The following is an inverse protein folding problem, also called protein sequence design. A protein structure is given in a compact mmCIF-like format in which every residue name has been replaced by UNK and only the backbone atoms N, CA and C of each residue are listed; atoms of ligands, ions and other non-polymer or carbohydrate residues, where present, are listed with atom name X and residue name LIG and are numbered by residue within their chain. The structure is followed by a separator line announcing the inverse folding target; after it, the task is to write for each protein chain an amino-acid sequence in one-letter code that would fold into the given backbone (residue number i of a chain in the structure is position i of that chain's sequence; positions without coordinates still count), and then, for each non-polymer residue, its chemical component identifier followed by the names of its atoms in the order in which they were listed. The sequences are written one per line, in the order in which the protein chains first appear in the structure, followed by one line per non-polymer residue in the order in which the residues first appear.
data_IF_762299759695
#
_entry.id   IF_762299759695
#
_cell.length_a   1.000
_cell.length_b   1.000
_cell.length_c   1.000
_cell.angle_alpha   90.00
_cell.angle_beta   90.00
_cell.angle_gamma   90.00
#
_symmetry.space_group_name_H-M   'P 1'
#
loop_
_entity.id
_entity.type
_entity.pdbx_description
1 polymer ?
#
# COMPACT_ATOMS: atom_id res chain seq x y z
N UNK A 1 -7.44 38.60 -88.14
CA UNK A 1 -6.45 38.01 -89.30
C UNK A 1 -5.33 38.05 -88.93
N UNK A 2 -4.63 36.66 -89.50
CA UNK A 2 -2.83 36.08 -89.23
C UNK A 2 -1.92 37.68 -89.25
N UNK A 3 -0.75 37.63 -87.98
CA UNK A 3 0.15 36.29 -88.38
C UNK A 3 1.36 36.68 -87.57
N UNK A 4 1.36 35.18 -86.45
CA UNK A 4 3.19 35.10 -86.44
C UNK A 4 4.18 35.87 -85.76
N UNK A 5 4.25 34.81 -85.01
CA UNK A 5 5.27 34.33 -84.05
C UNK A 5 6.49 35.65 -83.44
N UNK A 6 6.33 36.32 -82.58
CA UNK A 6 7.76 36.29 -81.85
C UNK A 6 8.99 35.55 -81.48
N UNK A 7 10.07 36.17 -82.02
CA UNK A 7 11.48 35.93 -81.44
C UNK A 7 11.49 35.75 -80.07
N UNK A 8 12.18 34.66 -78.77
CA UNK A 8 13.15 35.09 -77.99
C UNK A 8 14.11 33.64 -77.60
N UNK A 9 15.03 33.77 -77.80
CA UNK A 9 15.59 32.10 -76.75
C UNK A 9 16.57 33.73 -76.27
N UNK A 10 17.93 32.70 -74.98
CA UNK A 10 17.37 30.67 -74.57
C UNK A 10 17.79 31.51 -73.16
N UNK A 11 16.80 29.84 -72.84
CA UNK A 11 17.46 28.99 -71.43
C UNK A 11 17.63 27.77 -71.54
N UNK A 12 18.24 26.65 -70.97
CA UNK A 12 18.30 26.45 -70.01
C UNK A 12 19.70 25.92 -68.98
N UNK A 13 19.96 24.88 -68.61
CA UNK A 13 19.12 24.73 -67.16
C UNK A 13 19.83 24.44 -65.74
N UNK A 14 19.12 24.32 -64.79
CA UNK A 14 18.81 23.99 -63.31
C UNK A 14 19.57 22.99 -62.45
N UNK A 15 20.41 23.06 -61.79
CA UNK A 15 19.68 22.63 -60.33
C UNK A 15 20.83 23.13 -59.44
N UNK A 16 20.04 23.08 -58.28
CA UNK A 16 21.13 23.46 -57.28
C UNK A 16 21.67 22.09 -56.31
N UNK A 17 22.93 22.03 -55.19
CA UNK A 17 23.44 20.52 -55.06
C UNK A 17 22.60 20.57 -53.70
N UNK A 18 22.63 18.89 -53.57
CA UNK A 18 21.71 18.20 -52.15
C UNK A 18 23.11 16.89 -51.95
N UNK A 19 23.39 17.34 -50.45
CA UNK A 19 23.90 16.46 -49.97
C UNK A 19 23.65 16.19 -48.61
N UNK A 20 22.80 15.71 -47.81
CA UNK A 20 22.40 14.97 -46.78
C UNK A 20 23.54 14.90 -45.79
N UNK A 21 22.57 15.04 -44.98
CA UNK A 21 23.06 14.57 -43.47
C UNK A 21 23.06 13.14 -42.94
N UNK A 22 24.03 12.53 -42.36
CA UNK A 22 24.32 11.45 -41.87
C UNK A 22 23.24 10.92 -41.18
N UNK A 23 22.54 9.90 -41.81
CA UNK A 23 21.52 9.46 -40.25
C UNK A 23 22.39 8.32 -39.80
N UNK A 24 22.53 8.36 -38.15
CA UNK A 24 22.91 7.22 -37.40
C UNK A 24 21.70 6.25 -37.42
N UNK A 25 22.39 5.44 -37.89
CA UNK A 25 21.17 3.93 -37.79
C UNK A 25 21.11 3.36 -36.40
N UNK A 26 20.27 3.88 -35.41
CA UNK A 26 19.79 3.30 -34.28
C UNK A 26 19.08 1.98 -34.56
N UNK A 27 20.08 0.69 -34.66
CA UNK A 27 19.02 -0.20 -34.43
C UNK A 27 18.12 -0.46 -33.58
N UNK A 28 17.10 -0.36 -33.65
CA UNK A 28 15.61 -0.66 -33.20
C UNK A 28 15.96 -2.74 -32.58
N UNK A 29 16.22 -2.60 -31.59
CA UNK A 29 16.28 -4.48 -31.02
C UNK A 29 14.51 -4.11 -30.93
N UNK A 30 13.70 -5.49 -31.11
CA UNK A 30 12.58 -5.30 -30.60
C UNK A 30 12.35 -5.58 -28.94
N UNK A 31 11.64 -4.83 -28.42
CA UNK A 31 11.45 -4.81 -27.11
C UNK A 31 10.69 -6.21 -26.77
N UNK A 32 11.07 -7.10 -25.78
CA UNK A 32 10.76 -8.52 -25.39
C UNK A 32 9.58 -7.61 -24.59
N UNK A 33 8.47 -8.10 -24.83
CA UNK A 33 7.43 -8.02 -23.92
C UNK A 33 7.35 -9.04 -22.98
N UNK A 34 8.42 -8.40 -22.00
CA UNK A 34 8.49 -9.37 -20.43
C UNK A 34 6.50 -9.90 -19.90
N UNK A 35 6.04 -10.69 -20.65
CA UNK A 35 4.89 -11.16 -19.90
C UNK A 35 5.15 -11.20 -18.34
N UNK A 36 4.80 -9.84 -17.31
CA UNK A 36 5.14 -10.53 -16.23
C UNK A 36 4.58 -11.79 -15.19
N UNK A 37 5.56 -12.55 -14.62
CA UNK A 37 5.40 -13.13 -14.55
C UNK A 37 5.07 -13.49 -12.77
N UNK A 38 3.65 -13.90 -12.86
CA UNK A 38 2.90 -13.33 -11.60
C UNK A 38 3.75 -13.88 -10.82
N UNK A 39 4.12 -13.12 -9.79
CA UNK A 39 4.90 -13.63 -8.17
C UNK A 39 4.30 -14.35 -7.84
N UNK A 40 4.67 -15.57 -7.37
CA UNK A 40 4.10 -16.91 -7.14
C UNK A 40 3.80 -16.37 -5.60
N UNK A 41 2.44 -16.65 -5.13
CA UNK A 41 2.61 -16.11 -3.45
C UNK A 41 3.46 -17.01 -2.72
N UNK A 42 4.09 -16.06 -2.15
CA UNK A 42 5.39 -17.37 -1.77
C UNK A 42 4.17 -18.36 -0.26
N UNK A 43 4.78 -19.16 0.04
CA UNK A 43 3.88 -19.99 1.23
C UNK A 43 5.02 -19.52 2.52
N UNK A 44 4.96 -18.62 2.68
CA UNK A 44 5.85 -18.07 4.18
C UNK A 44 4.98 -16.71 4.54
N UNK A 45 4.72 -17.20 5.60
CA UNK A 45 3.78 -16.19 6.78
C UNK A 45 4.71 -14.94 6.98
N UNK A 46 4.91 -13.71 6.49
CA UNK A 46 5.43 -12.75 7.15
C UNK A 46 4.91 -11.54 8.41
N UNK A 47 5.56 -11.38 9.33
CA UNK A 47 5.68 -10.28 10.26
C UNK A 47 5.59 -8.92 9.49
N UNK A 48 4.87 -8.11 9.12
CA UNK A 48 4.93 -6.99 8.89
C UNK A 48 4.92 -5.70 9.94
N UNK A 49 6.05 -4.84 10.14
CA UNK A 49 5.74 -3.71 11.78
C UNK A 49 4.96 -2.64 11.15
N UNK A 50 4.48 -1.88 12.09
CA UNK A 50 4.10 -1.29 11.65
C UNK A 50 4.42 0.18 12.70
N UNK A 51 3.96 1.20 12.18
CA UNK A 51 3.94 2.70 12.77
C UNK A 51 2.94 3.43 13.04
N UNK A 52 1.75 3.92 13.27
CA UNK A 52 0.62 4.15 13.72
C UNK A 52 1.13 5.99 14.05
N UNK A 53 1.18 6.98 13.33
CA UNK A 53 0.74 8.36 13.84
C UNK A 53 -0.12 9.33 13.98
N UNK A 54 -0.27 9.63 14.81
CA UNK A 54 -1.44 11.19 15.25
C UNK A 54 -0.24 12.09 16.17
N UNK A 55 -0.90 13.56 15.38
CA UNK A 55 -0.25 14.51 15.76
C UNK A 55 1.38 14.31 16.10
N UNK A 56 1.92 13.83 14.70
CA UNK A 56 3.57 13.87 14.98
C UNK A 56 3.85 12.60 16.05
N UNK A 57 3.75 11.89 16.97
CA UNK A 57 4.08 11.20 17.74
C UNK A 57 3.10 9.85 17.26
N UNK A 58 4.26 8.24 17.54
CA UNK A 58 3.25 7.21 17.57
C UNK A 58 2.87 7.06 18.26
N UNK A 59 1.24 6.76 18.06
CA UNK A 59 0.47 6.12 18.80
C UNK A 59 -0.27 5.09 18.49
N UNK A 60 -0.64 3.88 19.34
CA UNK A 60 -1.36 3.07 19.39
C UNK A 60 -2.77 3.18 20.00
N UNK A 61 -3.87 3.02 19.27
CA UNK A 61 -5.08 3.67 19.32
C UNK A 61 -6.58 2.40 19.17
N UNK A 62 -7.16 2.56 19.61
CA UNK A 62 -8.43 1.52 19.67
C UNK A 62 -9.34 2.33 17.88
N UNK A 63 -9.23 1.91 17.22
CA UNK A 63 -9.75 2.12 15.92
C UNK A 63 -11.29 2.83 15.64
N UNK A 64 -11.47 2.04 16.52
CA UNK A 64 -13.85 2.37 16.09
C UNK A 64 -13.76 3.55 16.92
N UNK A 65 -12.70 4.43 17.88
CA UNK A 65 -12.94 5.37 18.42
C UNK A 65 -11.97 6.82 18.05
N UNK A 66 -11.90 6.77 16.87
CA UNK A 66 -11.39 7.67 16.05
C UNK A 66 -12.19 8.23 15.15
N UNK A 67 -12.52 9.80 15.77
CA UNK A 67 -13.52 10.61 15.21
C UNK A 67 -12.84 12.35 14.91
N UNK A 68 -13.39 13.04 13.93
CA UNK A 68 -13.39 14.06 13.80
C UNK A 68 -13.39 15.48 15.38
N UNK A 69 -12.64 16.61 15.21
CA UNK A 69 -12.83 17.57 16.59
C UNK A 69 -14.18 17.74 16.56
N UNK A 70 -15.70 17.53 15.69
CA UNK A 70 -16.52 17.78 15.40
C UNK A 70 -17.68 17.50 16.16
N UNK A 71 -17.75 15.74 17.05
CA UNK A 71 -18.72 14.92 16.90
C UNK A 71 -18.18 14.71 18.67
N UNK A 72 -19.79 14.39 19.26
CA UNK A 72 -20.09 14.59 20.70
C UNK A 72 -19.50 13.76 21.96
N UNK A 73 -18.23 14.15 22.44
CA UNK A 73 -17.94 13.22 23.74
C UNK A 73 -17.18 12.15 24.43
N UNK A 74 -16.98 11.10 23.41
CA UNK A 74 -15.83 10.35 22.92
C UNK A 74 -14.69 10.70 22.60
N UNK A 75 -14.05 10.33 23.81
CA UNK A 75 -12.30 10.47 23.55
C UNK A 75 -11.77 9.31 22.90
N UNK A 76 -10.72 9.52 22.10
CA UNK A 76 -9.61 9.06 20.86
C UNK A 76 -9.65 8.14 22.23
N UNK A 77 -9.60 6.76 22.67
CA UNK A 77 -9.24 5.40 22.99
C UNK A 77 -7.72 5.07 22.62
N UNK A 78 -6.66 5.84 23.52
CA UNK A 78 -4.82 5.60 22.93
C UNK A 78 -4.72 4.54 24.18
N UNK A 79 -4.02 3.20 23.90
CA UNK A 79 -3.44 2.26 24.35
C UNK A 79 -1.75 2.37 24.93
N UNK A 80 -1.21 3.58 23.73
CA UNK A 80 -0.17 3.85 23.81
C UNK A 80 0.13 5.22 22.93
N UNK A 81 0.97 5.68 23.89
CA UNK A 81 1.76 7.16 23.04
C UNK A 81 3.33 6.89 23.63
N UNK A 82 3.97 6.97 22.28
CA UNK A 82 5.55 6.61 22.91
C UNK A 82 6.21 8.18 22.68
N UNK A 83 7.41 8.07 23.64
CA UNK A 83 8.44 8.84 23.54
C UNK A 83 9.70 8.47 22.80
N UNK A 84 9.37 7.86 21.81
CA UNK A 84 10.32 6.77 20.82
C UNK A 84 9.89 8.15 19.26
N UNK A 85 10.96 8.74 18.70
CA UNK A 85 10.69 8.81 17.52
C UNK A 85 10.11 7.83 16.51
N UNK A 86 9.74 7.92 15.23
CA UNK A 86 9.02 7.32 14.07
C UNK A 86 10.69 6.66 13.36
N UNK A 87 11.58 7.76 13.66
CA UNK A 87 12.56 7.04 12.79
C UNK A 87 13.44 5.78 13.51
N UNK A 88 13.13 5.91 15.27
CA UNK A 88 13.79 4.78 16.37
C UNK A 88 13.46 4.15 15.71
N UNK A 89 11.67 3.91 15.72
CA UNK A 89 11.06 2.53 15.45
C UNK A 89 11.42 1.62 13.88
N UNK A 90 11.59 2.61 12.98
CA UNK A 90 11.76 2.33 11.83
C UNK A 90 13.23 1.74 11.69
N UNK A 91 14.42 2.51 12.49
CA UNK A 91 15.38 1.72 12.58
C UNK A 91 15.54 0.17 13.18
N UNK A 92 14.50 -0.14 14.28
CA UNK A 92 14.66 -1.22 14.70
C UNK A 92 14.10 -2.07 13.94
N UNK A 93 13.59 -1.90 13.35
CA UNK A 93 12.60 -2.85 11.89
C UNK A 93 13.31 -3.06 10.59
N UNK A 94 14.66 -1.52 10.20
CA UNK A 94 15.72 -2.43 9.45
C UNK A 94 16.77 -3.05 10.03
N UNK A 95 17.36 -3.14 10.98
CA UNK A 95 18.17 -3.30 11.79
C UNK A 95 17.75 -5.21 12.16
N UNK A 96 16.89 -5.33 12.13
CA UNK A 96 15.68 -6.77 11.62
C UNK A 96 15.43 -7.27 10.82
N UNK A 97 15.83 -6.40 9.58
CA UNK A 97 15.82 -6.82 8.29
C UNK A 97 13.97 -6.64 7.66
N UNK A 98 12.79 -5.74 8.50
CA UNK A 98 11.77 -6.19 8.06
C UNK A 98 11.23 -5.74 7.30
N UNK A 99 10.99 -5.69 5.90
CA UNK A 99 10.09 -4.87 5.17
C UNK A 99 8.58 -5.31 4.84
N UNK A 100 8.19 -4.10 4.01
CA UNK A 100 6.52 -3.89 3.79
C UNK A 100 6.45 -3.82 5.67
N UNK A 101 6.26 -2.99 6.15
CA UNK A 101 5.85 -2.40 7.49
C UNK A 101 5.05 -1.37 6.69
N UNK A 102 4.62 -0.99 7.39
CA UNK A 102 3.24 0.56 7.18
C UNK A 102 3.55 1.36 8.05
N UNK A 103 3.66 2.90 7.57
CA UNK A 103 3.48 3.84 8.32
C UNK A 103 2.31 4.68 8.11
N UNK A 104 1.06 4.71 8.91
CA UNK A 104 0.01 4.74 9.13
C UNK A 104 0.04 6.32 9.57
N UNK A 105 -0.44 7.72 8.64
CA UNK A 105 -1.07 8.86 9.40
C UNK A 105 -2.48 8.77 9.79
N UNK A 106 -2.91 8.79 10.94
CA UNK A 106 -4.16 9.04 11.35
C UNK A 106 -4.87 10.34 11.25
N UNK A 107 -3.83 11.78 11.13
CA UNK A 107 -4.40 12.86 10.94
C UNK A 107 -3.95 13.22 9.52
N UNK A 108 -4.31 14.36 8.80
CA UNK A 108 -3.99 14.95 7.86
C UNK A 108 -3.12 16.23 8.02
N UNK A 109 -2.45 16.75 9.42
CA UNK A 109 -1.83 17.48 9.98
C UNK A 109 -0.26 17.66 10.04
N UNK A 110 0.25 18.78 9.64
CA UNK A 110 1.97 18.79 9.59
C UNK A 110 2.90 18.22 10.06
N UNK A 111 2.84 18.28 11.58
CA UNK A 111 3.40 17.32 12.42
C UNK A 111 3.52 15.88 12.02
N UNK A 112 2.23 15.27 11.92
CA UNK A 112 2.25 13.69 11.22
C UNK A 112 2.52 13.54 9.78
N UNK A 113 2.69 14.22 8.88
CA UNK A 113 3.66 14.29 7.57
C UNK A 113 4.78 14.22 7.77
N UNK A 114 5.31 15.23 8.94
CA UNK A 114 6.64 15.00 8.88
C UNK A 114 7.35 13.94 9.75
N UNK A 115 6.33 13.34 10.74
CA UNK A 115 7.12 12.03 11.39
C UNK A 115 6.72 11.35 10.56
N UNK A 116 5.82 10.74 9.74
CA UNK A 116 6.09 9.76 8.33
C UNK A 116 7.19 10.27 7.98
N UNK A 117 7.73 11.00 7.25
CA UNK A 117 9.02 11.54 6.18
C UNK A 117 10.35 10.65 7.24
N UNK A 118 10.20 10.78 8.48
CA UNK A 118 11.10 10.94 9.42
C UNK A 118 11.37 9.39 9.31
N UNK A 119 10.32 8.16 9.91
CA UNK A 119 10.55 6.73 9.10
C UNK A 119 10.83 6.60 7.96
N UNK A 120 10.46 7.08 6.75
CA UNK A 120 10.78 6.92 5.66
C UNK A 120 11.71 6.98 5.39
N UNK A 121 12.80 7.90 5.71
CA UNK A 121 13.88 8.53 5.82
C UNK A 121 15.31 7.40 6.50
N UNK A 122 14.84 6.85 7.38
CA UNK A 122 15.21 6.56 8.39
C UNK A 122 15.64 4.57 7.58
N UNK A 123 14.76 4.28 7.26
CA UNK A 123 14.44 3.08 6.38
C UNK A 123 13.95 3.21 4.65
N UNK A 124 14.88 3.97 3.79
CA UNK A 124 14.32 4.11 2.89
C UNK A 124 14.52 2.72 1.97
N UNK A 125 13.09 2.51 0.95
CA UNK A 125 12.63 1.32 0.55
C UNK A 125 12.00 -0.19 1.24
N UNK A 126 11.93 0.32 2.56
CA UNK A 126 11.93 -0.48 3.86
C UNK A 126 10.39 -0.70 4.27
N UNK A 127 10.08 0.39 4.38
CA UNK A 127 8.52 0.77 5.01
C UNK A 127 7.59 1.26 3.59
N UNK A 128 6.48 1.33 3.72
CA UNK A 128 5.19 1.64 2.93
C UNK A 128 4.34 2.88 3.72
N UNK A 129 3.85 3.29 3.27
CA UNK A 129 2.91 4.95 3.66
C UNK A 129 1.68 5.04 3.43
N UNK A 130 0.54 5.48 4.26
CA UNK A 130 -0.49 5.46 4.12
C UNK A 130 -1.07 6.39 4.79
N UNK A 131 -2.80 7.17 4.66
CA UNK A 131 -2.99 8.36 5.45
C UNK A 131 -3.34 9.36 4.53
N UNK A 132 -4.18 9.88 3.79
CA UNK A 132 -4.54 10.52 3.11
C UNK A 132 -4.03 10.89 1.38
N UNK A 133 -3.39 9.76 1.28
CA UNK A 133 -2.89 9.77 -0.06
C UNK A 133 -3.79 9.86 -1.24
N UNK A 134 -3.10 10.48 -2.09
CA UNK A 134 -4.29 11.16 -3.42
C UNK A 134 -2.74 11.04 -4.27
N UNK A 135 -3.40 11.49 -5.69
CA UNK A 135 -2.81 12.14 -6.87
C UNK A 135 -1.65 12.84 -6.63
N UNK A 136 -2.20 13.82 -6.03
CA UNK A 136 -1.30 15.35 -5.59
C UNK A 136 0.18 14.98 -4.39
N UNK A 137 0.22 13.80 -3.95
CA UNK A 137 1.34 13.68 -3.04
C UNK A 137 1.43 12.13 -3.01
N UNK A 138 0.85 11.47 -4.06
CA UNK A 138 2.11 9.72 -4.06
C UNK A 138 3.08 9.95 -4.25
N UNK A 139 3.68 10.39 -5.35
CA UNK A 139 5.09 10.34 -6.26
C UNK A 139 5.94 11.13 -5.03
N UNK A 140 5.20 12.04 -4.55
CA UNK A 140 6.55 12.91 -3.23
C UNK A 140 6.37 11.67 -2.25
N UNK A 141 5.81 10.77 -1.56
CA UNK A 141 6.15 9.91 -0.88
C UNK A 141 7.04 8.87 -1.00
N UNK A 142 7.14 8.47 -2.58
CA UNK A 142 8.12 7.71 -3.06
C UNK A 142 9.24 7.99 -3.22
N UNK A 143 9.56 8.88 -3.97
CA UNK A 143 10.87 9.99 -3.62
C UNK A 143 11.35 9.79 -2.79
N UNK A 144 10.70 10.25 -1.52
CA UNK A 144 10.82 10.45 0.33
C UNK A 144 11.02 9.17 0.43
N UNK A 145 11.37 7.60 0.09
CA UNK A 145 11.84 6.27 0.73
C UNK A 145 10.93 5.72 1.00
N UNK A 146 9.66 6.05 0.55
CA UNK A 146 8.45 4.82 0.67
C UNK A 146 8.62 3.66 -0.63
N UNK A 147 8.77 2.50 0.25
CA UNK A 147 8.81 1.27 -1.17
C UNK A 147 7.01 1.37 -1.79
N UNK A 148 6.34 1.75 -0.85
CA UNK A 148 4.75 1.58 -1.59
C UNK A 148 4.34 2.70 -0.73
N UNK A 149 2.62 3.13 -2.06
CA UNK A 149 1.72 4.21 -0.80
C UNK A 149 0.51 3.46 -0.77
N UNK A 150 0.11 3.41 0.18
CA UNK A 150 -1.66 2.57 0.97
C UNK A 150 -2.53 3.66 0.66
N UNK A 151 -3.74 2.87 -0.32
CA UNK A 151 -4.81 4.57 -0.30
C UNK A 151 -5.80 3.72 -0.09
N UNK A 152 -6.92 4.26 0.44
CA UNK A 152 -8.14 3.80 0.79
C UNK A 152 -9.47 5.21 0.49
N UNK A 153 -9.13 5.86 1.28
CA UNK A 153 -10.37 6.79 1.16
C UNK A 153 -10.39 8.24 0.30
N UNK A 154 -9.23 7.96 -0.57
CA UNK A 154 -9.20 8.34 -2.20
C UNK A 154 -9.98 7.94 -3.13
N UNK A 155 -10.00 6.40 -3.16
CA UNK A 155 -10.51 5.47 -3.79
C UNK A 155 -11.96 5.03 -3.29
N UNK A 156 -11.89 4.89 -1.99
CA UNK A 156 -13.32 4.47 -1.88
C UNK A 156 -13.73 6.37 -0.80
N UNK A 157 -14.73 6.81 -1.79
CA UNK A 157 -15.64 7.74 -1.65
C UNK A 157 -17.27 7.52 -1.36
N UNK A 158 -17.68 8.52 -0.23
CA UNK A 158 -19.55 8.20 -0.70
C UNK A 158 -20.10 6.81 -0.77
N UNK A 159 -19.42 5.69 0.13
CA UNK A 159 -19.65 4.09 -0.35
C UNK A 159 -19.44 4.05 -1.18
N UNK A 160 -18.64 4.09 -2.21
CA UNK A 160 -18.52 3.76 -3.31
C UNK A 160 -16.75 3.53 -3.67
N UNK A 161 -16.79 2.68 -4.61
CA UNK A 161 -15.41 2.91 -5.23
C UNK A 161 -15.13 3.67 -6.38
N UNK A 162 -14.15 4.48 -6.20
CA UNK A 162 -14.10 5.60 -7.54
C UNK A 162 -12.72 4.82 -8.01
N UNK A 163 -13.39 3.98 -9.46
CA UNK A 163 -12.33 3.36 -10.36
C UNK A 163 -11.66 4.47 -11.71
N UNK A 164 -11.94 5.31 -11.64
CA UNK A 164 -11.26 6.71 -12.49
C UNK A 164 -10.14 7.01 -11.52
N UNK A 165 -10.46 7.52 -10.00
CA UNK A 165 -9.58 7.43 -9.27
C UNK A 165 -8.09 6.42 -8.99
N UNK A 166 -8.68 5.08 -8.92
CA UNK A 166 -7.72 4.21 -9.10
C UNK A 166 -6.99 4.15 -10.21
N UNK A 167 -7.52 4.09 -11.64
CA UNK A 167 -6.83 3.74 -12.40
C UNK A 167 -5.93 4.94 -12.64
N UNK A 168 -6.06 6.73 -12.21
CA UNK A 168 -5.55 7.40 -12.50
C UNK A 168 -3.57 7.46 -11.48
N UNK A 169 -3.77 6.43 -9.83
CA UNK A 169 -2.98 6.37 -9.27
C UNK A 169 -1.88 5.46 -9.78
N UNK A 170 -3.10 4.50 -10.49
CA UNK A 170 -1.61 3.10 -11.00
C UNK A 170 -1.02 3.48 -12.47
N UNK A 171 -1.65 4.72 -13.13
CA UNK A 171 -0.90 4.92 -14.26
C UNK A 171 0.08 5.91 -13.92
N UNK A 172 0.06 6.82 -12.43
CA UNK A 172 1.18 7.76 -11.88
C UNK A 172 2.14 7.16 -10.98
N UNK A 173 2.05 5.97 -10.22
CA UNK A 173 3.01 5.44 -9.60
C UNK A 173 3.49 4.03 -10.18
N UNK A 174 2.45 3.77 -10.67
CA UNK A 174 2.54 2.03 -10.91
C UNK A 174 2.21 1.04 -10.10
N UNK A 175 1.20 0.22 -10.40
CA UNK A 175 1.01 -1.10 -9.47
C UNK A 175 1.12 -1.15 -8.40
N UNK A 176 2.79 -1.67 -9.26
CA UNK A 176 3.77 -2.30 -8.13
C UNK A 176 4.40 -1.67 -7.33
N UNK A 177 3.86 -0.04 -6.39
CA UNK A 177 4.08 0.81 -6.12
C UNK A 177 2.49 1.27 -5.23
N UNK A 178 2.05 0.07 -5.95
CA UNK A 178 0.02 0.85 -4.44
C UNK A 178 -0.14 -0.44 -4.29
N UNK A 179 -0.47 -0.23 -3.32
CA UNK A 179 -1.07 -0.86 -1.94
C UNK A 179 -3.05 -0.01 -2.13
N UNK A 180 -3.80 -1.32 -1.89
CA UNK A 180 -5.28 -0.94 -1.64
C UNK A 180 -5.17 -1.55 0.29
N UNK A 181 -5.54 -0.57 0.82
CA UNK A 181 -6.38 -0.98 2.14
C UNK A 181 -7.68 -0.62 1.80
N UNK A 182 -8.22 -2.30 2.71
CA UNK A 182 -9.29 -2.96 1.90
C UNK A 182 -10.17 -3.05 3.62
N UNK A 183 -9.58 -2.01 4.93
CA UNK A 183 -10.79 -1.82 5.88
C UNK A 183 -11.87 -2.62 5.94
N UNK A 184 -12.22 -3.14 6.36
CA UNK A 184 -13.50 -3.88 6.96
C UNK A 184 -14.22 -3.91 7.69
N UNK A 185 -15.50 -4.39 7.97
CA UNK A 185 -16.83 -4.63 8.98
C UNK A 185 -17.66 -6.13 8.62
N UNK A 186 -17.87 -6.78 9.62
CA UNK A 186 -19.17 -7.54 9.24
C UNK A 186 -20.63 -6.82 9.20
N UNK A 187 -21.29 -7.10 7.92
CA UNK A 187 -22.45 -6.49 7.74
C UNK A 187 -23.30 -7.62 7.38
N UNK A 188 -24.00 -8.30 8.17
CA UNK A 188 -25.31 -9.28 7.40
C UNK A 188 -24.60 -10.55 7.07
N UNK A 189 -23.34 -11.00 7.91
CA UNK A 189 -22.77 -12.13 7.83
C UNK A 189 -21.57 -11.62 6.43
N UNK A 190 -21.43 -10.63 5.95
CA UNK A 190 -20.14 -10.10 5.25
C UNK A 190 -19.12 -9.53 5.16
N UNK A 191 -18.35 -9.60 4.59
CA UNK A 191 -17.22 -7.95 5.06
C UNK A 191 -17.75 -6.96 3.99
N UNK A 192 -17.87 -5.39 4.71
CA UNK A 192 -18.06 -4.75 3.70
C UNK A 192 -17.25 -3.32 4.28
N UNK A 193 -16.61 -2.94 3.13
CA UNK A 193 -15.09 -2.14 3.00
C UNK A 193 -15.78 -0.88 3.74
N UNK A 194 -15.26 -0.05 4.64
CA UNK A 194 -15.30 0.88 5.76
C UNK A 194 -14.50 2.06 5.27
N UNK A 195 -14.72 3.10 5.19
CA UNK A 195 -14.30 4.53 5.14
C UNK A 195 -14.92 6.00 6.08
N UNK A 196 -13.77 6.35 5.57
CA UNK A 196 -14.21 8.11 6.75
C UNK A 196 -13.71 7.30 8.19
N UNK A 197 -12.70 6.68 8.52
CA UNK A 197 -12.28 6.19 9.98
C UNK A 197 -12.97 5.31 10.22
N UNK A 198 -13.36 4.34 9.70
CA UNK A 198 -14.37 2.89 9.89
C UNK A 198 -15.44 3.32 9.97
N UNK A 199 -15.94 4.49 9.87
CA UNK A 199 -17.28 4.92 9.96
C UNK A 199 -18.69 4.45 9.27
N UNK A 200 -18.15 4.41 7.68
CA UNK A 200 -18.85 4.35 6.94
C UNK A 200 -18.82 3.34 5.72
N UNK A 201 -20.01 2.53 6.00
CA UNK A 201 -19.83 1.43 5.16
C UNK A 201 -19.93 1.77 3.98
N UNK A 202 -19.57 0.79 2.61
CA UNK A 202 -19.71 1.14 1.39
C UNK A 202 -20.24 -0.16 0.78
N UNK A 203 -20.94 -0.22 -0.74
CA UNK A 203 -21.44 -1.11 -1.36
C UNK A 203 -20.56 -2.20 -1.96
N UNK A 204 -19.20 -2.21 -1.57
CA UNK A 204 -18.04 -3.09 -1.83
C UNK A 204 -17.73 -3.63 -0.81
N UNK A 205 -17.75 -5.53 -1.06
CA UNK A 205 -17.33 -6.05 0.37
C UNK A 205 -15.72 -6.90 0.11
N UNK A 206 -15.49 -7.41 0.85
CA UNK A 206 -14.20 -8.41 0.82
C UNK A 206 -14.00 -9.63 0.43
N UNK A 207 -14.53 -9.99 -0.99
CA UNK A 207 -14.81 -11.20 -1.54
C UNK A 207 -14.30 -11.64 -2.61
N UNK A 208 -13.97 -13.32 -2.98
CA UNK A 208 -13.18 -13.99 -3.68
C UNK A 208 -13.62 -12.81 -5.13
N UNK A 209 -14.42 -12.08 -6.06
CA UNK A 209 -14.78 -11.99 -7.07
C UNK A 209 -13.80 -10.01 -7.19
N UNK A 210 -14.09 -9.30 -5.19
CA UNK A 210 -13.48 -8.23 -5.53
C UNK A 210 -12.20 -7.98 -5.26
N UNK A 211 -11.33 -8.98 -4.65
CA UNK A 211 -10.43 -9.17 -4.62
C UNK A 211 -9.61 -9.45 -6.18
N UNK A 212 -10.05 -10.57 -6.41
CA UNK A 212 -9.52 -10.96 -8.26
C UNK A 212 -9.36 -9.63 -8.78
N UNK A 213 -10.54 -9.03 -8.77
CA UNK A 213 -10.69 -7.29 -9.67
C UNK A 213 -10.08 -6.41 -9.17
N UNK A 214 -9.64 -6.20 -7.93
CA UNK A 214 -8.53 -5.54 -7.41
C UNK A 214 -7.23 -5.50 -7.49
N UNK A 215 -6.76 -7.08 -7.68
CA UNK A 215 -5.27 -7.51 -7.97
C UNK A 215 -5.01 -7.05 -9.05
N UNK A 216 -5.63 -6.26 -10.02
CA UNK A 216 -5.17 -5.73 -11.43
C UNK A 216 -4.39 -4.67 -11.04
N UNK A 217 -5.08 -3.92 -9.87
CA UNK A 217 -4.31 -2.54 -9.82
C UNK A 217 -3.42 -2.28 -8.35
N UNK A 218 -3.60 -3.40 -7.56
CA UNK A 218 -2.19 -3.08 -6.70
C UNK A 218 -0.94 -4.19 -6.47
N UNK A 219 -0.12 -4.15 -6.15
CA UNK A 219 0.57 -5.25 -5.95
C UNK A 219 0.19 -6.02 -4.32
N UNK A 220 0.23 -5.54 -3.33
CA UNK A 220 -0.60 -6.08 -2.54
C UNK A 220 -1.93 -5.35 -1.76
N UNK A 221 -2.30 -6.43 -0.94
CA UNK A 221 -3.74 -5.77 -0.10
C UNK A 221 -3.21 -5.40 1.62
N UNK A 222 -3.92 -4.41 2.03
CA UNK A 222 -3.36 -4.04 3.48
C UNK A 222 -5.04 -4.05 3.96
N UNK A 223 -5.50 -5.28 5.16
CA UNK A 223 -7.00 -5.35 5.70
C UNK A 223 -6.86 -5.47 7.45
N UNK A 224 -7.47 -4.17 7.22
CA UNK A 224 -7.97 -4.03 8.57
C UNK A 224 -8.84 -4.97 9.04
N UNK A 225 -9.65 -5.50 10.31
CA UNK A 225 -10.28 -6.29 10.69
C UNK A 225 -10.84 -4.99 12.10
N UNK A 226 -11.47 -4.41 11.46
CA UNK A 226 -11.64 -3.24 12.66
C UNK A 226 -12.54 -3.39 13.92
N UNK A 227 -13.64 -4.70 13.78
CA UNK A 227 -14.51 -5.22 14.58
C UNK A 227 -13.68 -5.58 15.95
N UNK A 228 -12.40 -6.13 15.60
CA UNK A 228 -11.21 -6.91 16.62
C UNK A 228 -9.75 -5.66 16.66
N UNK A 229 -9.40 -4.45 15.33
CA UNK A 229 -8.22 -3.89 15.67
C UNK A 229 -8.23 -3.41 17.12
N UNK A 230 -7.16 -3.06 17.64
CA UNK A 230 -6.44 -2.52 19.19
C UNK A 230 -7.41 -2.54 19.98
N UNK A 231 -8.07 -4.42 20.06
CA UNK A 231 -8.64 -4.55 20.78
C UNK A 231 -8.40 -5.51 22.02
N UNK A 232 -7.00 -6.18 21.24
CA UNK A 232 -6.62 -7.24 21.62
C UNK A 232 -7.39 -8.41 22.58
N UNK A 233 -8.39 -9.25 21.69
CA UNK A 233 -9.53 -9.42 22.17
C UNK A 233 -9.72 -10.82 20.80
N UNK A 234 -8.56 -11.11 20.45
CA UNK A 234 -8.10 -12.22 19.23
C UNK A 234 -8.54 -11.97 17.77
N UNK A 235 -8.30 -12.62 17.05
CA UNK A 235 -7.98 -12.72 15.59
C UNK A 235 -9.82 -12.75 15.40
N UNK A 236 -9.84 -12.45 13.85
CA UNK A 236 -10.86 -12.49 13.28
C UNK A 236 -10.64 -13.34 12.34
N UNK A 237 -10.84 -14.82 12.51
CA UNK A 237 -9.56 -15.87 11.98
C UNK A 237 -10.84 -16.75 10.28
N UNK A 238 -11.83 -16.26 10.22
CA UNK A 238 -13.31 -15.76 9.48
C UNK A 238 -12.72 -15.57 8.78
N UNK A 239 -12.53 -13.94 8.45
CA UNK A 239 -11.91 -12.86 7.57
C UNK A 239 -10.22 -13.43 7.04
N UNK A 240 -9.59 -13.91 7.80
CA UNK A 240 -8.35 -14.51 7.58
C UNK A 240 -8.31 -16.18 6.65
N UNK A 241 -9.35 -16.35 6.77
CA UNK A 241 -9.52 -17.95 6.11
C UNK A 241 -10.41 -17.31 4.55
N UNK A 242 -11.23 -16.80 4.40
CA UNK A 242 -11.21 -15.49 3.31
C UNK A 242 -10.41 -15.30 2.36
N UNK A 243 -9.30 -14.34 2.92
CA UNK A 243 -8.22 -13.92 2.18
C UNK A 243 -7.26 -14.90 1.93
N UNK A 244 -6.57 -15.87 3.12
CA UNK A 244 -6.18 -17.27 2.76
C UNK A 244 -6.68 -17.61 1.60
N UNK A 245 -7.61 -17.71 1.10
CA UNK A 245 -8.66 -18.54 -0.07
C UNK A 245 -8.65 -18.10 -1.21
N UNK A 246 -8.75 -16.34 -1.20
CA UNK A 246 -9.28 -16.04 -2.31
C UNK A 246 -8.59 -14.53 -2.86
N UNK A 247 -7.26 -14.25 -2.21
CA UNK A 247 -6.71 -13.48 -2.45
C UNK A 247 -5.65 -13.86 -3.83
N UNK A 248 -5.59 -12.86 -5.08
CA UNK A 248 -4.77 -13.42 -6.05
C UNK A 248 -3.19 -12.80 -5.81
N UNK A 249 -3.05 -11.94 -4.47
CA UNK A 249 -1.60 -10.87 -4.96
C UNK A 249 -1.47 -10.99 -2.80
N UNK A 250 -0.15 -11.07 -2.79
CA UNK A 250 -0.06 -10.64 -1.34
C UNK A 250 -0.99 -9.48 -0.60
N UNK A 251 -1.32 -9.93 0.78
CA UNK A 251 -2.29 -9.77 1.83
C UNK A 251 -1.41 -9.92 3.16
N UNK A 252 -2.02 -8.34 3.72
CA UNK A 252 -1.16 -8.45 5.52
C UNK A 252 -2.86 -7.90 6.21
N UNK A 253 -2.73 -8.89 7.16
CA UNK A 253 -3.42 -8.61 8.01
C UNK A 253 -3.88 -7.89 8.77
N UNK A 254 -4.36 -7.03 9.49
CA UNK A 254 -4.27 -6.26 10.78
C UNK A 254 -5.34 -6.20 11.68
N UNK A 255 -5.25 -6.26 12.99
CA UNK A 255 -6.39 -6.06 14.01
C UNK A 255 -6.16 -7.79 14.84
N UNK A 256 -6.87 -7.14 15.93
CA UNK A 256 -7.17 -8.14 17.27
C UNK A 256 -6.04 -9.60 17.67
N UNK A 257 -4.65 -9.60 17.22
CA UNK A 257 -3.31 -9.99 17.87
C UNK A 257 -2.91 -10.02 18.48
N UNK A 258 -3.01 -10.65 19.84
CA UNK A 258 -2.25 -10.84 21.28
C UNK A 258 -1.91 -11.48 21.75
N UNK A 259 -1.61 -12.77 21.21
CA UNK A 259 -0.49 -13.74 21.77
C UNK A 259 0.44 -14.41 20.61
N UNK A 260 1.28 -14.99 20.58
CA UNK A 260 2.17 -16.23 19.24
C UNK A 260 0.91 -17.07 18.99
N UNK A 261 0.08 -17.58 19.32
CA UNK A 261 -0.82 -18.49 19.51
C UNK A 261 -1.91 -18.14 18.45
N UNK A 262 -2.06 -16.48 18.40
CA UNK A 262 -2.82 -16.27 17.27
C UNK A 262 -2.19 -16.04 15.82
N UNK A 263 -0.74 -15.49 16.07
CA UNK A 263 0.69 -16.14 14.80
C UNK A 263 0.20 -17.05 14.06
N UNK A 264 -0.33 -18.60 15.03
CA UNK A 264 0.02 -19.57 14.68
C UNK A 264 -1.14 -19.87 13.62
N UNK A 265 -2.68 -19.50 14.60
CA UNK A 265 -3.90 -19.43 13.85
C UNK A 265 -3.93 -18.48 12.57
N UNK A 266 -3.21 -17.24 12.47
CA UNK A 266 -3.22 -16.98 11.24
C UNK A 266 -2.83 -17.83 9.88
N UNK A 267 -1.26 -17.85 10.18
CA UNK A 267 -0.98 -18.68 9.83
C UNK A 267 -1.38 -20.24 8.95
N UNK A 268 -2.08 -20.57 10.24
CA UNK A 268 -3.33 -22.05 9.66
C UNK A 268 -4.48 -21.47 8.99
N UNK A 269 -5.44 -20.60 9.03
CA UNK A 269 -6.43 -19.96 8.69
C UNK A 269 -6.47 -19.33 7.03
N UNK A 270 -5.45 -18.57 7.11
CA UNK A 270 -4.63 -17.64 5.93
C UNK A 270 -3.84 -18.98 4.79
N UNK A 271 -3.82 -20.21 5.13
CA UNK A 271 -3.01 -21.53 4.39
C UNK A 271 -1.44 -20.90 3.89
N UNK A 272 -0.65 -20.23 5.13
CA UNK A 272 0.19 -19.47 4.86
C UNK A 272 0.48 -18.23 3.62
N UNK A 273 -0.31 -17.55 3.29
CA UNK A 273 -0.60 -16.91 2.65
C UNK A 273 -1.04 -15.38 2.66
N UNK A 274 -1.18 -15.52 4.12
CA UNK A 274 -1.75 -13.79 4.55
C UNK A 274 -0.87 -13.48 5.97
N UNK A 275 0.03 -12.43 5.71
CA UNK A 275 0.81 -11.53 6.52
C UNK A 275 0.24 -10.99 7.25
N UNK A 276 0.83 -10.75 7.94
CA UNK A 276 0.82 -9.81 10.15
C UNK A 276 0.54 -9.04 10.19
N UNK A 277 -0.01 -8.09 10.64
CA UNK A 277 0.58 -6.69 11.58
C UNK A 277 0.38 -7.13 12.68
N UNK A 278 1.31 -6.44 13.99
CA UNK A 278 0.96 -6.55 15.38
C UNK A 278 1.13 -5.20 15.57
N UNK A 279 0.34 -4.42 16.55
CA UNK A 279 0.82 -3.18 17.07
C UNK A 279 0.30 -2.99 18.72
N UNK A 280 -0.64 -2.37 19.37
CA UNK A 280 -1.25 -2.52 20.75
C UNK A 280 -0.34 -4.07 21.16
N UNK A 281 -0.01 -5.36 20.99
CA UNK A 281 0.26 -6.06 21.58
C UNK A 281 1.73 -6.51 21.62
N UNK A 282 2.41 -5.56 20.82
CA UNK A 282 3.88 -5.41 21.24
C UNK A 282 4.41 -4.96 22.43
N UNK A 283 5.02 -4.98 23.48
CA UNK A 283 5.93 -4.25 24.18
C UNK A 283 6.61 -3.25 24.03
N UNK A 284 7.07 -2.77 22.63
CA UNK A 284 7.68 -1.75 21.99
C UNK A 284 6.54 -0.80 21.95
N UNK A 285 5.38 -1.38 22.07
CA UNK A 285 4.12 -0.44 22.24
C UNK A 285 3.26 -0.54 23.70
N UNK A 286 3.51 -0.70 24.74
CA UNK A 286 3.54 -1.05 25.57
C UNK A 286 2.31 -2.26 26.21
N UNK A 287 2.32 -3.43 25.14
CA UNK A 287 1.63 -4.64 25.37
C UNK A 287 2.45 -5.32 25.93
N UNK A 288 1.96 -6.69 25.90
CA UNK A 288 2.43 -7.35 27.04
C UNK A 288 3.28 -9.02 25.74
N UNK A 289 3.22 -8.30 24.30
CA UNK A 289 3.81 -9.66 23.70
C UNK A 289 5.35 -8.93 23.56
N UNK A 290 6.15 -10.31 23.39
CA UNK A 290 7.63 -9.33 23.46
C UNK A 290 8.15 -9.46 21.52
N UNK A 291 8.30 -8.09 21.45
CA UNK A 291 8.84 -7.77 19.84
C UNK A 291 9.64 -8.97 19.24
N UNK A 292 10.90 -9.35 20.05
CA UNK A 292 12.17 -10.05 20.12
C UNK A 292 11.18 -11.81 19.53
N UNK A 293 10.22 -11.90 20.17
CA UNK A 293 9.81 -12.94 19.98
C UNK A 293 8.96 -13.54 18.57
N UNK A 294 7.85 -12.28 18.03
CA UNK A 294 7.90 -11.84 17.22
C UNK A 294 8.72 -12.29 15.93
N UNK A 295 9.87 -11.35 16.21
CA UNK A 295 10.72 -11.40 15.36
C UNK A 295 11.47 -12.94 14.56
N UNK A 296 11.64 -13.68 16.12
CA UNK A 296 12.14 -14.55 15.30
C UNK A 296 11.39 -15.79 15.03
N UNK A 297 9.97 -15.80 15.55
CA UNK A 297 9.13 -16.29 14.79
C UNK A 297 9.11 -15.98 13.46
N UNK A 298 9.17 -15.13 12.62
CA UNK A 298 9.26 -14.10 11.45
C UNK A 298 10.00 -15.07 10.81
N UNK A 299 11.51 -14.98 11.43
CA UNK A 299 12.81 -15.68 10.87
C UNK A 299 12.80 -16.64 10.27
N UNK A 300 12.35 -17.66 11.51
CA UNK A 300 11.62 -18.75 11.06
C UNK A 300 10.93 -19.04 10.04
N UNK A 301 9.73 -18.42 9.74
CA UNK A 301 8.99 -18.71 8.70
C UNK A 301 9.63 -18.86 7.45
N UNK A 302 10.48 -17.52 7.17
CA UNK A 302 11.64 -17.26 6.05
C UNK A 302 12.61 -18.37 6.08
N UNK A 303 13.13 -19.46 6.70
CA UNK A 303 13.94 -20.04 6.57
C UNK A 303 13.06 -21.54 5.82
N UNK A 304 11.78 -21.87 6.02
CA UNK A 304 11.02 -22.78 6.11
C UNK A 304 10.49 -22.78 4.32
N UNK A 305 10.84 -21.48 4.01
CA UNK A 305 10.09 -21.27 2.43
C UNK A 305 11.41 -21.01 1.48
N UNK A 306 12.37 -21.22 2.29
CA UNK A 306 13.50 -21.10 1.05
C UNK A 306 14.32 -22.80 0.85
N UNK A 307 13.48 -23.74 1.69
CA UNK A 307 13.92 -25.05 1.36
C UNK A 307 12.77 -25.87 0.34
#
# INVERSE_FOLDING_TARGET
MASRCAARLPHPPCAAPQHVWASSRVSARPAQSGASRGRAVACAVSFRPCIDIHKGKVKQIVGSTLRDASDDGTALVTNFESDKSPAEFANIYKEDGLVGGHVIMLGGDPASRSAALEALHAYPGGLQVGGGINLENAMSYLNEGASHVIVTSYVFSDGKMNIERLTQLVELVGKQRLILDLSCRKKDGRYAIVTDRWQKFSDVFVDGPTLERLAAYADEFLVHGVDVEGKRLGIDEELVELLGSHSPIPTTYAGGVSTMDDLERIKKAGKSRVDVTVGSALDIFGGDLPYDTVVHWHKEQNLVSQR
#
